data_IF_005608329741
#
_entry.id   IF_005608329741
#
_cell.length_a   1.000
_cell.length_b   1.000
_cell.length_c   1.000
_cell.angle_alpha   90.00
_cell.angle_beta   90.00
_cell.angle_gamma   90.00
#
_symmetry.space_group_name_H-M   'P 1'
#
loop_
_entity.id
_entity.type
_entity.pdbx_description
1 polymer ?
#
# COMPACT_ATOMS: atom_id res chain seq x y z
N UNK A 1 25.18 -37.08 -51.36
CA UNK A 1 22.97 -37.07 -51.65
C UNK A 1 22.62 -36.18 -50.68
N UNK A 2 22.64 -34.67 -50.94
CA UNK A 2 21.83 -33.30 -50.03
C UNK A 2 20.54 -33.79 -50.69
N UNK A 3 20.06 -33.33 -49.59
CA UNK A 3 18.31 -33.04 -49.99
C UNK A 3 17.55 -32.70 -48.43
N UNK A 4 17.63 -31.34 -48.71
CA UNK A 4 16.85 -29.59 -47.96
C UNK A 4 15.76 -30.22 -48.32
N UNK A 5 14.66 -29.60 -47.41
CA UNK A 5 13.42 -29.47 -47.99
C UNK A 5 12.91 -27.97 -48.22
N UNK A 6 12.59 -27.99 -49.64
CA UNK A 6 12.44 -26.32 -50.16
C UNK A 6 11.62 -26.12 -49.12
N UNK A 7 11.18 -24.33 -49.43
CA UNK A 7 10.48 -23.55 -48.80
C UNK A 7 9.35 -23.26 -50.03
N UNK A 8 7.98 -23.15 -49.31
CA UNK A 8 6.93 -22.92 -50.72
C UNK A 8 6.33 -21.14 -50.18
N UNK A 9 6.96 -20.69 -50.61
CA UNK A 9 6.01 -19.03 -50.70
C UNK A 9 4.86 -18.93 -51.55
N UNK A 10 3.66 -18.73 -50.65
CA UNK A 10 2.38 -18.47 -51.19
C UNK A 10 2.26 -16.68 -51.35
N UNK A 11 2.36 -16.78 -52.43
CA UNK A 11 1.94 -15.69 -52.89
C UNK A 11 0.91 -15.09 -52.59
N UNK A 12 0.38 -14.04 -51.93
CA UNK A 12 -1.03 -13.96 -51.30
C UNK A 12 -1.17 -12.27 -52.66
N UNK A 13 -2.14 -12.27 -53.61
CA UNK A 13 -3.23 -11.13 -54.32
C UNK A 13 -4.00 -10.42 -53.30
N UNK A 14 -3.93 -9.33 -53.18
CA UNK A 14 -4.86 -8.24 -52.33
C UNK A 14 -6.49 -8.44 -52.70
N UNK A 15 -6.84 -9.28 -52.86
CA UNK A 15 -8.52 -9.12 -53.08
C UNK A 15 -9.15 -7.36 -52.53
N UNK A 16 -9.16 -7.16 -53.80
CA UNK A 16 -10.11 -5.81 -53.57
C UNK A 16 -11.56 -6.15 -54.06
N UNK A 17 -12.18 -5.88 -51.56
CA UNK A 17 -13.62 -5.96 -51.85
C UNK A 17 -14.15 -5.04 -51.25
N UNK A 18 -14.74 -3.86 -51.90
CA UNK A 18 -15.83 -2.87 -51.53
C UNK A 18 -17.25 -3.43 -52.66
N UNK A 19 -17.39 -3.78 -51.65
CA UNK A 19 -19.02 -4.35 -51.78
C UNK A 19 -19.98 -3.21 -51.18
N UNK A 20 -20.70 -1.95 -51.91
CA UNK A 20 -21.88 -1.01 -51.50
C UNK A 20 -22.36 -1.64 -50.48
N UNK A 21 -22.60 -2.53 -50.09
CA UNK A 21 -23.45 -3.36 -48.98
C UNK A 21 -22.62 -3.24 -47.93
N UNK A 22 -21.26 -3.52 -47.73
CA UNK A 22 -20.23 -3.63 -46.52
C UNK A 22 -19.71 -2.19 -45.95
N UNK A 23 -19.94 -1.32 -46.82
CA UNK A 23 -19.58 0.11 -46.19
C UNK A 23 -21.00 0.61 -45.87
N UNK A 24 -22.54 0.46 -46.28
CA UNK A 24 -23.71 0.76 -45.20
C UNK A 24 -23.33 0.28 -44.30
N UNK A 25 -23.06 -0.96 -44.14
CA UNK A 25 -23.24 -2.02 -42.25
C UNK A 25 -22.35 -1.14 -41.47
N UNK A 26 -21.09 -0.72 -42.29
CA UNK A 26 -20.52 -0.11 -41.64
C UNK A 26 -19.90 1.16 -41.09
N UNK A 27 -20.91 2.18 -42.02
CA UNK A 27 -21.49 3.18 -41.71
C UNK A 27 -22.24 3.31 -40.76
N UNK A 28 -23.52 2.22 -40.80
CA UNK A 28 -24.20 1.98 -39.31
C UNK A 28 -23.85 1.60 -37.99
N UNK A 29 -22.62 1.02 -38.17
CA UNK A 29 -22.13 0.56 -36.84
C UNK A 29 -21.49 1.82 -36.19
N UNK A 30 -21.06 2.89 -37.21
CA UNK A 30 -20.00 3.49 -37.06
C UNK A 30 -21.03 5.16 -36.50
N UNK A 31 -22.18 4.98 -36.94
CA UNK A 31 -23.28 5.55 -36.48
C UNK A 31 -23.87 5.35 -35.17
N UNK A 32 -24.32 3.87 -35.09
CA UNK A 32 -24.55 3.26 -33.53
C UNK A 32 -23.61 3.76 -32.53
N UNK A 33 -22.00 3.77 -33.09
CA UNK A 33 -20.89 3.78 -32.03
C UNK A 33 -21.17 5.10 -31.38
N UNK A 34 -21.38 6.20 -32.15
CA UNK A 34 -21.47 7.69 -32.13
C UNK A 34 -22.26 7.90 -30.81
N UNK A 35 -23.94 7.00 -31.64
CA UNK A 35 -25.14 7.52 -30.23
C UNK A 35 -24.79 6.79 -29.39
N UNK A 36 -24.47 5.37 -29.41
CA UNK A 36 -23.81 4.98 -28.20
C UNK A 36 -22.55 6.12 -27.04
N UNK A 37 -21.88 6.81 -27.64
CA UNK A 37 -20.76 7.24 -27.32
C UNK A 37 -21.75 9.08 -26.80
N UNK A 38 -22.65 9.42 -27.56
CA UNK A 38 -23.18 10.63 -27.09
C UNK A 38 -24.59 10.16 -25.52
N UNK A 39 -24.35 9.42 -25.37
CA UNK A 39 -25.50 8.52 -24.71
C UNK A 39 -24.48 8.48 -23.41
N UNK A 40 -23.47 7.70 -23.50
CA UNK A 40 -22.21 7.64 -22.50
C UNK A 40 -21.57 9.08 -22.00
N UNK A 41 -21.51 10.02 -23.07
CA UNK A 41 -21.39 11.69 -22.63
C UNK A 41 -22.55 12.55 -21.26
N UNK A 42 -23.48 11.71 -22.01
CA UNK A 42 -24.77 12.27 -21.26
C UNK A 42 -25.26 12.02 -19.89
N UNK A 43 -24.90 10.52 -19.41
CA UNK A 43 -24.53 10.45 -18.21
C UNK A 43 -23.74 11.21 -17.08
N UNK A 44 -24.11 12.06 -16.36
CA UNK A 44 -23.06 12.62 -15.68
C UNK A 44 -22.35 11.82 -14.68
N UNK A 45 -20.84 12.28 -14.31
CA UNK A 45 -20.52 11.62 -13.98
C UNK A 45 -20.68 10.98 -12.82
N UNK A 46 -21.19 10.35 -12.12
CA UNK A 46 -21.81 9.78 -10.62
C UNK A 46 -20.59 10.76 -9.54
N UNK A 47 -21.30 11.27 -8.96
CA UNK A 47 -20.58 12.15 -8.02
C UNK A 47 -19.56 11.34 -7.16
N UNK A 48 -18.67 12.46 -6.57
CA UNK A 48 -17.93 11.51 -5.95
C UNK A 48 -18.69 10.89 -4.62
N UNK A 49 -18.27 9.37 -4.29
CA UNK A 49 -19.10 9.17 -3.14
C UNK A 49 -19.08 9.59 -1.74
N UNK A 50 -20.37 10.00 -1.59
CA UNK A 50 -20.73 10.48 -0.08
C UNK A 50 -20.48 9.21 0.63
N UNK A 51 -19.37 9.60 1.59
CA UNK A 51 -19.24 8.98 2.87
C UNK A 51 -20.77 8.07 3.31
N UNK A 52 -20.66 6.67 3.65
CA UNK A 52 -21.57 6.26 4.32
C UNK A 52 -22.60 6.91 4.87
N UNK A 53 -23.14 8.02 5.26
CA UNK A 53 -23.51 8.50 5.82
C UNK A 53 -25.34 8.04 5.80
N UNK A 54 -25.58 7.41 4.46
CA UNK A 54 -27.20 6.46 4.18
C UNK A 54 -27.32 6.80 5.06
N UNK A 55 -26.69 5.56 6.02
CA UNK A 55 -27.22 4.17 6.80
C UNK A 55 -27.58 4.94 8.26
N UNK A 56 -26.52 5.88 8.65
CA UNK A 56 -26.76 6.73 10.08
C UNK A 56 -27.90 7.35 9.79
N UNK A 57 -28.08 8.22 8.87
CA UNK A 57 -29.47 9.13 8.15
C UNK A 57 -30.37 8.00 8.05
N UNK A 58 -30.37 7.04 7.75
CA UNK A 58 -31.65 6.29 7.42
C UNK A 58 -32.02 6.05 9.35
N UNK A 59 -31.06 5.61 9.63
CA UNK A 59 -31.25 5.09 11.25
C UNK A 59 -31.66 6.47 12.28
N UNK A 60 -31.10 7.68 11.95
CA UNK A 60 -31.69 8.42 12.92
C UNK A 60 -32.81 8.81 12.32
N UNK A 61 -33.24 9.19 11.17
CA UNK A 61 -35.22 8.37 10.60
C UNK A 61 -35.49 8.03 11.23
N UNK A 62 -35.25 6.26 11.56
CA UNK A 62 -36.06 5.69 12.20
C UNK A 62 -36.46 5.88 13.73
N UNK A 63 -35.03 6.47 14.28
CA UNK A 63 -34.98 6.82 15.65
C UNK A 63 -35.71 8.35 15.67
N UNK A 64 -36.00 9.30 14.85
CA UNK A 64 -36.89 10.13 15.32
C UNK A 64 -38.50 9.98 14.99
N UNK A 65 -38.49 8.78 14.10
CA UNK A 65 -40.21 8.62 13.63
C UNK A 65 -40.20 7.56 14.77
N UNK A 66 -39.53 6.33 15.49
CA UNK A 66 -39.76 6.08 16.76
C UNK A 66 -40.05 6.35 17.78
N UNK A 67 -38.86 7.89 18.48
CA UNK A 67 -39.64 8.73 19.32
C UNK A 67 -41.15 9.00 19.85
N UNK A 68 -41.68 9.28 18.28
CA UNK A 68 -43.11 9.44 18.53
C UNK A 68 -44.16 8.28 18.87
N UNK A 69 -43.57 6.97 19.34
CA UNK A 69 -44.55 5.95 20.09
C UNK A 69 -43.35 5.48 20.86
N UNK A 70 -43.73 5.34 22.41
CA UNK A 70 -42.71 4.77 23.41
C UNK A 70 -42.52 3.01 23.30
N UNK A 71 -43.53 2.37 22.79
CA UNK A 71 -43.84 1.41 22.84
C UNK A 71 -42.41 0.56 21.73
N UNK A 72 -41.64 1.95 20.82
CA UNK A 72 -40.93 1.24 19.48
C UNK A 72 -39.88 1.24 20.04
N UNK A 73 -39.13 2.00 21.38
CA UNK A 73 -38.15 2.59 21.87
C UNK A 73 -37.31 1.13 22.71
N UNK A 74 -38.47 0.88 23.42
CA UNK A 74 -37.77 -0.46 23.47
C UNK A 74 -37.73 -1.58 23.17
N UNK A 75 -38.40 -1.68 22.36
CA UNK A 75 -37.75 -2.90 21.15
C UNK A 75 -36.55 -2.47 20.45
N UNK A 76 -36.25 -1.50 20.13
CA UNK A 76 -35.23 -0.99 19.80
C UNK A 76 -33.91 -1.19 20.10
N UNK A 77 -34.19 -1.00 21.78
CA UNK A 77 -33.42 -1.15 22.94
C UNK A 77 -32.97 -2.69 22.55
N UNK A 78 -34.48 -3.55 22.57
CA UNK A 78 -33.75 -5.13 23.02
C UNK A 78 -33.10 -5.53 21.87
N UNK A 79 -33.24 -4.75 20.24
CA UNK A 79 -32.58 -5.13 19.33
C UNK A 79 -31.23 -4.90 19.44
N UNK A 80 -30.91 -3.67 19.52
CA UNK A 80 -29.60 -3.28 19.76
C UNK A 80 -28.62 -4.36 20.78
N UNK A 81 -29.44 -4.68 22.07
CA UNK A 81 -29.28 -5.43 23.07
C UNK A 81 -28.31 -7.06 22.52
N UNK A 82 -29.26 -7.52 21.60
CA UNK A 82 -29.48 -8.53 20.87
C UNK A 82 -28.05 -8.15 19.95
N UNK A 83 -28.26 -7.15 18.84
CA UNK A 83 -26.98 -7.46 18.15
C UNK A 83 -25.68 -7.29 18.80
N UNK A 84 -25.29 -6.27 20.23
CA UNK A 84 -24.05 -6.05 20.86
C UNK A 84 -23.87 -7.41 21.22
N UNK A 85 -24.66 -7.99 22.06
CA UNK A 85 -24.06 -9.96 22.06
C UNK A 85 -24.04 -10.96 21.14
N UNK A 86 -24.59 -10.79 20.08
CA UNK A 86 -23.76 -11.33 19.20
C UNK A 86 -22.62 -11.20 18.28
N UNK A 87 -22.15 -10.20 18.66
CA UNK A 87 -20.72 -9.92 18.12
C UNK A 87 -19.96 -11.29 18.66
N UNK A 88 -19.46 -11.68 17.43
CA UNK A 88 -18.29 -13.04 18.10
C UNK A 88 -16.94 -12.71 17.94
N UNK A 89 -16.00 -12.61 18.50
CA UNK A 89 -14.58 -12.55 18.39
C UNK A 89 -13.86 -13.65 17.84
N UNK A 90 -13.39 -13.88 16.64
CA UNK A 90 -12.99 -14.45 15.69
C UNK A 90 -10.93 -14.73 16.39
N UNK A 91 -10.22 -15.60 15.72
CA UNK A 91 -8.67 -15.39 16.41
C UNK A 91 -8.05 -14.31 15.21
N UNK A 92 -7.49 -12.91 15.67
CA UNK A 92 -6.44 -12.94 14.60
C UNK A 92 -5.39 -13.52 13.95
N UNK A 93 -4.69 -14.88 14.43
CA UNK A 93 -4.13 -15.85 13.73
C UNK A 93 -4.56 -16.94 14.20
N UNK A 94 -5.61 -17.35 12.75
CA UNK A 94 -5.89 -18.56 12.65
C UNK A 94 -4.82 -20.15 12.26
N UNK A 95 -5.07 -20.40 13.65
CA UNK A 95 -3.89 -21.66 13.60
C UNK A 95 -3.90 -22.45 12.83
N UNK A 96 -5.68 -22.23 11.98
CA UNK A 96 -6.29 -23.53 10.63
C UNK A 96 -4.99 -23.24 9.49
N UNK A 97 -4.76 -22.20 9.27
CA UNK A 97 -3.87 -21.73 7.82
C UNK A 97 -2.79 -21.47 8.51
N UNK A 98 -1.60 -22.04 9.69
CA UNK A 98 -0.29 -21.96 10.26
C UNK A 98 0.58 -21.77 8.38
N UNK A 99 0.28 -23.09 7.85
CA UNK A 99 1.38 -23.30 6.86
C UNK A 99 0.78 -22.39 5.29
N UNK A 100 -0.02 -21.75 5.16
CA UNK A 100 -0.13 -20.72 3.97
C UNK A 100 -0.35 -19.26 4.45
N UNK A 101 0.10 -18.79 5.51
CA UNK A 101 0.52 -17.48 5.96
C UNK A 101 0.22 -16.32 5.00
N UNK A 102 0.72 -16.49 3.90
CA UNK A 102 0.72 -15.53 2.44
C UNK A 102 -0.13 -15.84 1.30
N UNK A 103 -0.86 -17.01 1.35
CA UNK A 103 -1.32 -17.58 0.09
C UNK A 103 -3.41 -17.20 0.04
N UNK A 104 -3.71 -16.47 -0.15
CA UNK A 104 -5.37 -16.61 -0.29
C UNK A 104 -5.84 -16.21 0.66
N UNK A 105 -6.72 -16.91 1.25
CA UNK A 105 -7.21 -16.57 2.86
C UNK A 105 -5.69 -16.86 4.47
N UNK A 106 -4.72 -15.68 3.92
CA UNK A 106 -4.15 -15.16 5.02
C UNK A 106 -4.56 -15.61 6.18
N UNK A 107 -3.78 -16.57 7.15
CA UNK A 107 -4.49 -16.67 8.61
C UNK A 107 -5.07 -15.60 9.36
N UNK A 108 -4.59 -13.71 8.61
CA UNK A 108 -4.83 -12.83 9.63
C UNK A 108 -5.96 -12.29 9.20
N UNK A 109 -7.00 -12.45 10.20
CA UNK A 109 -8.52 -12.26 10.02
C UNK A 109 -8.82 -13.47 8.77
N UNK A 110 -8.36 -14.33 8.72
CA UNK A 110 -9.34 -15.42 7.67
C UNK A 110 -10.38 -15.28 7.25
N UNK A 111 -11.08 -15.29 8.46
CA UNK A 111 -12.93 -15.33 8.00
C UNK A 111 -13.25 -14.13 6.96
N UNK A 112 -12.53 -13.47 6.48
CA UNK A 112 -12.71 -11.94 5.83
C UNK A 112 -11.98 -11.94 4.18
N UNK A 113 -12.48 -11.64 3.41
CA UNK A 113 -11.69 -11.44 2.00
C UNK A 113 -10.96 -10.23 1.46
N UNK A 114 -10.03 -10.18 0.70
CA UNK A 114 -9.40 -8.54 -0.18
C UNK A 114 -10.41 -8.47 -0.89
N UNK A 115 -10.54 -6.41 -0.88
CA UNK A 115 -10.91 -6.03 -1.96
C UNK A 115 -9.99 -6.37 -3.24
N UNK A 116 -10.29 -7.30 -4.44
CA UNK A 116 -9.64 -7.50 -5.58
C UNK A 116 -10.03 -6.41 -6.94
N UNK A 117 -8.97 -5.04 -7.49
CA UNK A 117 -9.12 -4.86 -8.70
C UNK A 117 -7.29 -5.31 -9.22
N UNK A 118 -8.00 -5.46 -10.19
CA UNK A 118 -6.62 -5.76 -11.18
C UNK A 118 -5.29 -4.92 -11.39
N UNK A 119 -4.55 -5.79 -11.01
CA UNK A 119 -3.13 -4.86 -10.88
C UNK A 119 -3.45 -3.61 -9.93
N UNK A 120 -4.00 -3.79 -8.97
CA UNK A 120 -3.89 -2.73 -7.61
C UNK A 120 -3.89 -3.39 -6.29
N UNK A 121 -3.52 -2.86 -5.05
CA UNK A 121 -3.52 -3.46 -4.04
C UNK A 121 -4.65 -4.39 -3.33
N UNK A 122 -4.19 -5.31 -2.32
CA UNK A 122 -5.53 -6.32 -2.50
C UNK A 122 -5.56 -5.61 -0.71
N UNK A 123 -6.67 -4.85 -0.22
CA UNK A 123 -7.31 -4.88 1.13
C UNK A 123 -8.34 -5.00 2.02
N UNK A 124 -8.88 -4.62 2.72
CA UNK A 124 -10.19 -4.75 3.30
C UNK A 124 -10.52 -3.12 3.89
N UNK A 125 -11.85 -2.78 3.42
CA UNK A 125 -11.97 -1.59 4.19
C UNK A 125 -13.23 -1.60 4.91
N UNK A 126 -13.24 -0.83 6.15
CA UNK A 126 -14.76 -0.95 7.17
C UNK A 126 -14.71 0.51 7.68
N UNK A 127 -16.54 0.69 7.35
CA UNK A 127 -16.67 0.01 6.57
C UNK A 127 -17.04 0.13 5.15
N UNK A 128 -18.21 -0.75 4.92
CA UNK A 128 -17.77 -1.15 3.30
C UNK A 128 -18.96 -1.74 3.43
N UNK A 129 -19.32 -2.14 1.30
CA UNK A 129 -20.42 -3.21 1.28
C UNK A 129 -20.22 -4.56 1.36
N UNK A 130 -18.60 -4.53 2.05
CA UNK A 130 -18.07 -5.91 2.16
C UNK A 130 -18.44 -6.47 3.32
N UNK A 131 -18.60 -5.20 4.32
CA UNK A 131 -18.82 -5.59 5.57
C UNK A 131 -20.13 -5.33 5.91
N UNK A 132 -20.54 -5.02 4.83
CA UNK A 132 -22.66 -4.27 5.31
C UNK A 132 -22.10 -3.46 6.50
N UNK A 133 -21.66 -2.63 6.34
CA UNK A 133 -21.46 -1.37 6.81
C UNK A 133 -20.99 -1.36 8.30
N UNK A 134 -20.54 -2.56 8.97
CA UNK A 134 -19.86 -2.82 9.90
C UNK A 134 -18.51 -2.21 10.04
N UNK A 135 -18.56 -2.00 11.29
CA UNK A 135 -17.08 -1.64 11.97
C UNK A 135 -15.76 -2.50 12.10
N UNK A 136 -14.89 -2.41 11.92
CA UNK A 136 -14.21 -3.68 12.60
C UNK A 136 -13.56 -2.88 14.26
N UNK A 137 -13.43 -3.83 14.34
CA UNK A 137 -13.64 -4.37 16.07
C UNK A 137 -12.12 -4.94 16.72
N UNK A 138 -11.15 -4.95 17.10
CA UNK A 138 -10.38 -5.23 17.61
C UNK A 138 -10.35 -5.60 19.62
N UNK A 139 -9.53 -6.82 19.41
CA UNK A 139 -9.40 -6.95 21.24
C UNK A 139 -8.15 -7.57 21.27
N UNK A 140 -7.59 -7.75 22.66
CA UNK A 140 -6.36 -7.94 22.87
C UNK A 140 -5.18 -7.23 22.50
N UNK A 141 -4.31 -7.39 23.16
CA UNK A 141 -2.84 -6.19 23.24
C UNK A 141 -1.39 -7.23 23.46
N UNK A 142 -1.49 -8.80 22.74
CA UNK A 142 -0.09 -9.31 23.22
C UNK A 142 0.82 -9.28 22.08
N UNK A 143 1.48 -8.99 22.99
CA UNK A 143 3.63 -9.05 21.79
C UNK A 143 3.81 -9.75 21.55
N UNK A 144 3.74 -11.28 22.34
CA UNK A 144 4.11 -12.50 22.47
C UNK A 144 3.71 -13.84 21.19
N UNK A 145 2.07 -13.83 21.31
CA UNK A 145 1.29 -14.66 20.77
C UNK A 145 0.29 -13.79 20.19
N UNK A 146 -0.09 -13.91 18.93
CA UNK A 146 -1.06 -13.19 18.13
C UNK A 146 -2.40 -13.97 18.52
N UNK A 147 -2.43 -15.16 18.69
CA UNK A 147 -3.37 -16.59 19.18
C UNK A 147 -4.17 -15.87 20.32
N UNK A 148 -3.88 -14.34 20.91
CA UNK A 148 -4.31 -13.89 22.26
C UNK A 148 -5.66 -12.52 22.09
N UNK A 149 -4.83 -11.97 20.39
CA UNK A 149 -5.47 -11.07 19.81
C UNK A 149 -6.82 -11.27 18.66
N UNK A 150 -7.77 -11.08 18.89
CA UNK A 150 -8.65 -10.95 18.12
C UNK A 150 -9.86 -9.78 17.48
N UNK A 151 -10.27 -10.33 16.60
CA UNK A 151 -11.17 -8.88 15.58
C UNK A 151 -12.71 -9.59 15.46
N UNK A 152 -13.25 -8.91 15.18
CA UNK A 152 -14.89 -9.21 15.04
C UNK A 152 -15.44 -7.68 14.02
N UNK A 153 -16.86 -7.81 13.83
CA UNK A 153 -17.81 -6.87 13.11
C UNK A 153 -18.70 -6.75 14.02
N UNK A 154 -18.77 -5.04 13.95
CA UNK A 154 -20.22 -4.57 14.80
C UNK A 154 -21.20 -3.32 13.72
N UNK A 155 -22.08 -3.65 14.19
CA UNK A 155 -22.95 -2.44 13.94
C UNK A 155 -22.40 -1.23 14.62
N UNK A 156 -22.79 0.37 13.94
CA UNK A 156 -21.58 1.29 14.32
C UNK A 156 -22.69 1.35 15.79
N UNK A 157 -23.97 1.57 15.49
CA UNK A 157 -25.17 1.75 16.78
C UNK A 157 -24.93 0.45 17.73
N UNK A 158 -24.67 -0.54 17.47
CA UNK A 158 -24.80 -1.94 18.11
C UNK A 158 -23.22 -2.38 18.68
N UNK A 159 -21.70 -1.76 19.37
CA UNK A 159 -21.15 -1.57 19.67
C UNK A 159 -20.94 -2.68 20.87
N UNK A 160 -19.88 -3.84 20.64
CA UNK A 160 -19.92 -4.42 21.95
C UNK A 160 -19.78 -3.94 22.86
N UNK A 161 -19.49 -4.45 24.33
CA UNK A 161 -20.28 -3.86 25.49
C UNK A 161 -18.68 -3.45 25.93
N UNK A 162 -18.49 -2.65 26.50
CA UNK A 162 -17.65 -1.61 27.03
C UNK A 162 -16.34 -1.53 25.93
N UNK A 163 -16.84 -1.48 24.48
CA UNK A 163 -16.00 -1.22 23.24
C UNK A 163 -15.48 0.54 23.30
N UNK A 164 -14.52 1.05 22.86
CA UNK A 164 -14.14 2.39 22.80
C UNK A 164 -14.09 2.66 21.28
N UNK A 165 -14.85 3.67 20.80
CA UNK A 165 -15.06 3.62 19.42
C UNK A 165 -13.68 4.78 19.07
N UNK A 166 -12.50 4.67 18.00
CA UNK A 166 -11.42 5.45 17.77
C UNK A 166 -12.40 5.92 16.27
N UNK A 167 -12.09 7.62 16.30
CA UNK A 167 -12.50 8.07 14.97
C UNK A 167 -11.79 8.32 14.36
N UNK A 168 -11.71 8.75 13.09
CA UNK A 168 -10.82 8.95 11.75
C UNK A 168 -10.26 7.42 11.68
N UNK A 169 -9.43 7.76 10.42
CA UNK A 169 -9.20 6.80 9.70
C UNK A 169 -7.68 6.23 10.11
N UNK A 170 -8.12 4.58 10.51
CA UNK A 170 -7.16 3.84 10.90
C UNK A 170 -6.67 2.76 9.65
N UNK A 171 -4.97 2.28 10.10
CA UNK A 171 -4.23 1.87 9.29
C UNK A 171 -4.19 0.29 9.95
N UNK A 172 -4.24 -0.42 9.47
CA UNK A 172 -4.24 -2.08 10.13
C UNK A 172 -3.21 -2.70 9.13
N UNK A 173 -1.81 -2.63 9.73
CA UNK A 173 -1.03 -3.32 9.17
C UNK A 173 -0.74 -4.82 9.44
N UNK A 174 -1.00 -5.79 8.81
CA UNK A 174 -0.41 -7.15 9.30
C UNK A 174 1.01 -7.63 8.38
N UNK A 175 1.98 -7.62 8.87
CA UNK A 175 3.12 -8.19 8.29
C UNK A 175 3.73 -9.74 8.78
N UNK A 176 4.07 -10.82 7.59
CA UNK A 176 4.78 -11.80 8.33
C UNK A 176 5.91 -11.76 8.70
N UNK A 177 6.87 -10.49 8.28
CA UNK A 177 7.87 -10.25 8.58
C UNK A 177 7.72 -9.35 9.65
N UNK A 178 9.33 -8.68 9.96
CA UNK A 178 9.05 -7.75 10.86
C UNK A 178 8.86 -6.74 10.44
N UNK A 179 9.00 -5.18 11.36
CA UNK A 179 8.58 -3.83 10.67
C UNK A 179 10.17 -3.20 11.38
N UNK A 180 10.81 -3.86 11.73
CA UNK A 180 12.37 -3.55 12.06
C UNK A 180 13.45 -3.38 10.23
N UNK A 181 13.17 -4.33 9.92
CA UNK A 181 14.36 -4.44 8.33
C UNK A 181 13.60 -3.66 7.52
N UNK A 182 14.30 -2.61 6.79
CA UNK A 182 13.73 -1.49 5.89
C UNK A 182 12.80 -2.46 4.72
N UNK A 183 13.54 -3.77 4.45
CA UNK A 183 12.87 -4.32 3.04
C UNK A 183 11.67 -4.67 3.60
N UNK A 184 11.39 -5.70 4.86
CA UNK A 184 10.21 -6.10 5.15
C UNK A 184 9.17 -5.19 5.58
N UNK A 185 9.66 -4.01 6.12
CA UNK A 185 8.71 -3.24 6.49
C UNK A 185 8.44 -2.34 5.41
N UNK A 186 8.91 -1.98 4.35
CA UNK A 186 8.95 -0.84 3.10
C UNK A 186 7.51 -1.92 2.82
N UNK A 187 7.83 -3.23 2.17
CA UNK A 187 6.61 -4.74 2.08
C UNK A 187 5.63 -4.25 2.09
N UNK A 188 5.34 -3.94 3.60
CA UNK A 188 3.98 -3.82 4.24
C UNK A 188 3.56 -2.58 4.28
N UNK A 189 4.23 -1.59 3.64
CA UNK A 189 3.73 0.09 3.89
C UNK A 189 3.65 0.31 2.54
N UNK A 190 4.06 -0.25 1.13
CA UNK A 190 4.12 0.10 0.05
C UNK A 190 2.47 0.12 -0.78
N UNK A 191 1.11 -1.42 0.15
CA UNK A 191 0.35 -1.21 0.33
C UNK A 191 -0.92 -0.15 0.37
N UNK A 192 -0.47 0.68 1.51
CA UNK A 192 -1.20 1.55 1.95
C UNK A 192 -0.89 2.94 1.10
N UNK A 193 0.52 3.15 0.76
CA UNK A 193 0.49 4.52 -0.49
C UNK A 193 -0.06 4.26 -1.03
N UNK A 194 -0.28 3.45 -2.16
CA UNK A 194 -0.65 2.44 -3.33
C UNK A 194 -2.56 2.88 -3.33
N UNK A 195 -2.97 2.65 -1.95
CA UNK A 195 -4.73 2.86 -1.55
C UNK A 195 -4.40 4.19 -1.05
N UNK A 196 -3.25 4.87 -0.84
CA UNK A 196 -4.15 6.58 -0.16
C UNK A 196 -4.10 7.07 -1.96
N UNK A 197 -2.98 6.72 -2.84
CA UNK A 197 -2.96 7.28 -4.06
C UNK A 197 -4.07 7.29 -4.93
N UNK A 198 -5.11 5.90 -4.75
CA UNK A 198 -5.63 5.72 -5.08
C UNK A 198 -7.00 6.52 -4.99
N UNK A 199 -7.15 6.75 -3.84
CA UNK A 199 -7.99 7.87 -2.99
C UNK A 199 -7.57 9.20 -2.80
N UNK A 200 -6.76 9.58 -3.87
CA UNK A 200 -6.65 11.01 -4.37
C UNK A 200 -5.53 11.66 -3.26
N UNK A 201 -4.79 10.95 -2.57
CA UNK A 201 -4.32 11.29 -1.43
C UNK A 201 -5.00 12.33 -0.31
N UNK A 202 -6.36 12.18 -0.67
CA UNK A 202 -7.33 12.89 0.37
C UNK A 202 -7.10 12.89 2.13
N UNK A 203 -7.25 11.52 2.52
CA UNK A 203 -7.41 11.39 3.61
C UNK A 203 -5.77 10.63 4.31
N UNK A 204 -5.63 11.50 5.42
CA UNK A 204 -4.24 10.78 6.08
C UNK A 204 -4.99 10.04 7.23
N UNK A 205 -4.15 8.79 7.74
CA UNK A 205 -4.35 8.11 8.79
C UNK A 205 -4.37 8.67 10.12
N UNK A 206 -4.79 8.36 10.93
CA UNK A 206 -5.07 9.45 11.84
C UNK A 206 -4.16 8.31 12.89
N UNK A 207 -4.12 7.03 12.53
CA UNK A 207 -3.56 5.75 13.64
C UNK A 207 -3.02 4.71 12.35
N UNK A 208 -2.19 3.93 13.37
CA UNK A 208 -1.39 3.05 12.54
C UNK A 208 -1.47 1.65 13.46
N UNK A 209 -2.48 1.08 13.55
CA UNK A 209 -2.44 -0.69 14.23
C UNK A 209 -1.33 -1.95 13.11
N UNK A 210 0.16 -2.30 13.82
CA UNK A 210 0.55 -3.13 13.30
C UNK A 210 0.97 -4.14 13.90
N UNK A 211 0.71 -5.47 13.51
CA UNK A 211 1.12 -6.87 13.82
C UNK A 211 1.44 -7.58 12.65
N UNK A 212 3.04 -8.72 13.45
CA UNK A 212 3.50 -9.57 13.27
C UNK A 212 3.14 -10.51 13.77
N UNK A 213 3.03 -11.80 12.72
CA UNK A 213 2.74 -13.37 13.23
C UNK A 213 1.05 -12.71 14.64
N UNK A 214 0.06 -11.65 14.33
CA UNK A 214 -0.76 -11.82 14.55
C UNK A 214 -0.48 -11.29 15.88
N UNK A 215 0.89 -10.50 16.55
CA UNK A 215 1.15 -10.03 17.56
C UNK A 215 1.29 -8.69 17.94
N UNK A 216 0.64 -7.69 18.60
CA UNK A 216 1.17 -6.04 18.63
C UNK A 216 2.30 -5.60 18.35
N UNK A 217 2.91 -5.03 17.67
CA UNK A 217 3.69 -4.33 17.42
C UNK A 217 3.89 -2.54 17.68
N UNK A 218 4.39 -2.00 18.66
CA UNK A 218 4.67 -0.71 19.04
C UNK A 218 5.41 0.13 18.62
N UNK A 219 6.51 -0.37 17.48
CA UNK A 219 7.82 0.45 16.95
C UNK A 219 7.31 -0.51 15.57
N UNK A 220 8.36 0.56 14.39
CA UNK A 220 8.75 0.59 13.16
C UNK A 220 10.13 0.89 13.37
N UNK A 221 11.22 0.39 12.47
CA UNK A 221 12.39 0.90 12.03
C UNK A 221 12.59 2.37 11.42
N UNK A 222 13.00 3.04 12.26
CA UNK A 222 13.48 4.10 12.58
C UNK A 222 13.49 5.02 10.79
N UNK A 223 14.11 4.17 9.80
CA UNK A 223 14.10 4.73 8.27
C UNK A 223 12.81 4.38 7.30
N UNK A 224 11.55 2.96 7.96
CA UNK A 224 10.16 3.25 7.46
C UNK A 224 9.73 4.12 7.86
N UNK A 225 9.39 4.91 9.82
CA UNK A 225 9.28 5.85 10.46
C UNK A 225 9.29 6.91 9.73
N UNK A 226 10.42 7.42 8.88
CA UNK A 226 10.75 8.91 8.56
C UNK A 226 10.32 8.80 7.18
N UNK A 227 10.46 7.81 6.37
CA UNK A 227 10.27 7.52 5.43
C UNK A 227 7.91 7.60 5.10
N UNK A 228 7.80 6.84 6.03
CA UNK A 228 5.99 7.47 6.07
C UNK A 228 5.40 8.62 6.59
N UNK A 229 6.08 9.21 7.72
CA UNK A 229 6.54 11.06 7.89
C UNK A 229 6.34 11.55 6.75
N UNK A 230 7.46 11.24 5.67
CA UNK A 230 7.61 11.74 4.82
C UNK A 230 6.33 11.93 4.03
N UNK A 231 5.79 10.88 3.65
CA UNK A 231 5.13 10.46 2.63
C UNK A 231 3.45 11.03 3.29
N UNK A 232 3.27 10.68 4.72
CA UNK A 232 1.64 11.33 5.08
C UNK A 232 1.58 12.56 5.36
N UNK A 233 3.19 13.20 5.40
CA UNK A 233 2.83 14.74 5.61
C UNK A 233 2.75 15.04 7.54
N UNK A 234 3.40 14.10 7.87
CA UNK A 234 3.10 13.65 9.67
C UNK A 234 3.45 12.08 9.98
N UNK A 235 4.59 12.65 11.26
CA UNK A 235 4.54 11.04 12.27
C UNK A 235 3.53 10.38 12.28
N UNK A 236 4.11 8.69 11.92
CA UNK A 236 2.98 7.54 12.11
C UNK A 236 2.81 7.55 13.92
N UNK A 237 1.50 7.68 13.83
CA UNK A 237 0.83 7.21 15.05
C UNK A 237 0.80 6.20 15.71
N UNK A 238 1.25 4.65 16.29
CA UNK A 238 1.09 3.80 16.62
C UNK A 238 0.14 3.73 17.64
N UNK A 239 -0.74 2.69 17.43
CA UNK A 239 -1.24 2.63 18.16
C UNK A 239 -1.53 1.50 19.11
N UNK A 240 -0.82 1.43 20.80
CA UNK A 240 -0.70 0.41 21.45
C UNK A 240 -1.62 -0.04 22.38
N UNK A 241 -2.99 0.78 22.30
CA UNK A 241 -4.36 0.59 22.83
C UNK A 241 -4.25 1.08 24.51
N UNK A 242 -3.17 2.07 24.61
CA UNK A 242 -2.70 2.01 25.91
C UNK A 242 -3.93 3.32 26.15
N UNK A 243 -4.23 3.26 27.51
CA UNK A 243 -5.98 4.08 27.79
C UNK A 243 -6.72 3.78 27.81
N UNK A 244 -7.33 2.87 26.94
CA UNK A 244 -8.73 1.97 26.81
C UNK A 244 -9.10 1.65 28.67
N UNK A 245 -10.24 2.10 28.96
CA UNK A 245 -11.00 2.44 30.01
C UNK A 245 -11.30 0.79 30.19
N UNK A 246 -11.25 0.15 31.47
CA UNK A 246 -11.68 -0.99 32.11
C UNK A 246 -10.80 -1.98 32.50
N UNK A 247 -11.16 -3.09 33.10
CA UNK A 247 -10.17 -3.81 33.44
C UNK A 247 -9.71 -5.56 32.36
N UNK A 248 -8.62 -4.98 31.78
CA UNK A 248 -8.14 -6.04 31.05
C UNK A 248 -7.81 -5.93 29.89
N UNK A 249 -7.14 -6.51 29.24
CA UNK A 249 -6.36 -6.95 27.91
C UNK A 249 -7.89 -7.06 26.87
N UNK A 250 -9.08 -7.18 27.85
CA UNK A 250 -10.53 -7.70 27.19
C UNK A 250 -11.38 -6.57 26.58
N UNK A 251 -11.07 -5.37 26.53
CA UNK A 251 -12.39 -4.50 26.02
C UNK A 251 -11.90 -4.09 24.54
N UNK A 252 -12.63 -4.42 24.35
CA UNK A 252 -12.81 -4.32 22.32
C UNK A 252 -12.38 -2.65 21.79
N UNK A 253 -12.42 -2.36 20.50
CA UNK A 253 -11.76 -1.35 20.10
C UNK A 253 -11.83 -1.09 18.97
N UNK A 254 -13.05 -0.73 18.75
CA UNK A 254 -13.89 -0.45 16.98
C UNK A 254 -13.63 0.67 16.50
N UNK A 255 -13.03 0.90 14.98
CA UNK A 255 -12.59 1.79 14.25
C UNK A 255 -13.63 2.72 13.37
N UNK A 256 -14.05 3.77 13.71
CA UNK A 256 -15.25 4.72 12.85
C UNK A 256 -14.67 4.18 10.86
N UNK A 257 -13.47 4.47 10.97
CA UNK A 257 -12.92 3.83 9.35
C UNK A 257 -12.00 3.03 9.59
N UNK A 258 -11.38 1.91 8.73
CA UNK A 258 -10.24 1.24 9.00
C UNK A 258 -9.84 0.66 8.02
N UNK A 259 -8.77 0.68 7.49
CA UNK A 259 -8.13 0.01 6.02
C UNK A 259 -7.21 -0.84 6.42
N UNK A 260 -7.45 -2.64 6.01
CA UNK A 260 -6.45 -3.59 6.76
C UNK A 260 -5.90 -4.17 5.64
N UNK A 261 -4.51 -3.77 5.65
CA UNK A 261 -3.47 -5.12 3.98
C UNK A 261 -2.73 -5.65 5.06
N UNK A 262 -3.59 -6.90 5.11
CA UNK A 262 -2.85 -8.24 5.23
C UNK A 262 -1.37 -9.33 3.62
N UNK A 263 -1.54 -8.41 3.09
CA UNK A 263 -0.67 -8.12 1.91
C UNK A 263 0.26 -7.72 1.58
N UNK A 264 1.27 -8.20 1.21
CA UNK A 264 2.75 -6.91 0.91
C UNK A 264 2.28 -6.84 -0.10
N UNK A 265 3.28 -6.23 -1.08
CA UNK A 265 3.10 -5.91 -2.61
C UNK A 265 2.48 -6.47 -3.23
N UNK A 266 1.65 -7.62 -2.90
CA UNK A 266 0.88 -8.83 -3.49
C UNK A 266 0.01 -8.54 -4.52
N UNK A 267 -0.49 -8.74 -5.99
CA UNK A 267 -1.66 -8.40 -6.41
C UNK A 267 -1.24 -6.76 -7.32
N UNK A 268 -0.37 -5.89 -6.76
CA UNK A 268 -0.15 -4.72 -7.51
C UNK A 268 0.81 -5.27 -8.87
N UNK A 269 -0.04 -4.76 -9.95
CA UNK A 269 1.02 -4.27 -11.41
C UNK A 269 2.26 -3.85 -11.18
N UNK A 270 3.47 -4.33 -12.18
CA UNK A 270 4.88 -3.66 -11.96
C UNK A 270 4.45 -1.95 -11.88
N UNK A 271 3.48 -1.64 -12.92
CA UNK A 271 3.41 0.02 -13.00
C UNK A 271 2.24 0.38 -11.90
N UNK A 272 1.69 0.45 -11.41
CA UNK A 272 1.65 0.53 -10.12
C UNK A 272 2.16 0.71 -8.84
N UNK A 273 2.96 -0.38 -9.09
CA UNK A 273 4.04 -0.50 -7.92
C UNK A 273 5.24 0.52 -8.26
N UNK A 274 5.40 0.79 -9.31
CA UNK A 274 6.72 1.83 -10.11
C UNK A 274 6.22 3.34 -9.36
N UNK A 275 4.92 3.82 -9.69
CA UNK A 275 4.31 4.87 -9.50
C UNK A 275 4.06 5.18 -8.19
N UNK A 276 3.79 4.45 -7.43
CA UNK A 276 4.10 4.30 -5.59
C UNK A 276 5.48 4.46 -4.96
N UNK A 277 6.12 4.11 -5.72
CA UNK A 277 7.43 4.21 -5.24
C UNK A 277 8.46 5.26 -5.96
N UNK A 278 7.75 5.79 -7.03
CA UNK A 278 7.89 7.39 -7.55
C UNK A 278 7.50 8.14 -6.87
N UNK A 279 5.91 8.25 -6.47
CA UNK A 279 5.57 8.91 -5.26
C UNK A 279 6.11 9.39 -3.79
N UNK A 280 6.34 8.05 -3.52
CA UNK A 280 7.13 8.27 -2.22
C UNK A 280 9.04 8.51 -1.99
N UNK A 281 9.10 8.31 -3.15
CA UNK A 281 10.83 8.84 -3.60
C UNK A 281 10.58 10.58 -3.70
N UNK A 282 9.38 11.32 -4.43
CA UNK A 282 8.79 12.80 -4.37
C UNK A 282 8.73 13.34 -3.27
N UNK A 283 7.64 12.32 -2.14
CA UNK A 283 7.52 12.95 -0.80
C UNK A 283 8.47 13.14 0.04
N UNK A 284 9.94 11.88 -0.04
CA UNK A 284 10.85 11.95 0.17
C UNK A 284 11.88 13.22 -0.01
N UNK A 285 12.13 13.50 -1.45
CA UNK A 285 13.01 15.05 -1.76
C UNK A 285 12.29 16.38 -1.07
N UNK A 286 11.02 16.02 -1.04
CA UNK A 286 10.23 17.26 -0.78
C UNK A 286 10.52 17.17 0.71
N UNK A 287 10.58 16.24 1.63
CA UNK A 287 10.42 16.43 3.46
C UNK A 287 12.30 16.71 3.55
N UNK A 288 13.16 16.24 2.82
CA UNK A 288 14.22 16.35 2.79
C UNK A 288 14.95 17.31 2.47
N UNK A 289 14.30 18.36 1.42
CA UNK A 289 14.91 19.65 0.83
C UNK A 289 15.61 19.17 -0.09
N UNK A 290 15.79 17.93 -0.54
CA UNK A 290 16.54 18.05 -2.07
C UNK A 290 16.38 18.82 -2.97
N UNK A 291 17.14 19.87 -3.20
CA UNK A 291 17.20 20.46 -4.63
C UNK A 291 17.16 19.74 -5.79
N UNK A 292 16.43 20.22 -7.19
CA UNK A 292 16.91 19.43 -8.65
C UNK A 292 17.50 20.25 -8.88
N UNK A 293 17.79 21.64 -8.49
CA UNK A 293 18.66 22.47 -9.37
C UNK A 293 20.11 21.83 -9.86
N UNK A 294 20.38 21.82 -11.24
CA UNK A 294 21.65 21.16 -11.99
C UNK A 294 23.07 21.84 -10.75
N UNK A 295 23.68 20.90 -10.66
CA UNK A 295 24.76 21.59 -9.81
C UNK A 295 25.59 21.86 -11.34
N UNK A 296 25.99 22.72 -10.93
CA UNK A 296 27.51 22.95 -12.04
C UNK A 296 29.07 22.57 -11.37
N UNK A 297 29.54 22.75 -12.15
CA UNK A 297 31.30 22.81 -11.46
C UNK A 297 31.84 23.38 -12.26
N UNK A 298 32.82 23.98 -11.68
CA UNK A 298 33.05 25.38 -12.76
C UNK A 298 35.23 24.33 -13.31
N UNK A 299 34.52 23.89 -14.47
CA UNK A 299 35.88 23.07 -15.04
C UNK A 299 36.26 24.13 -16.49
N UNK A 300 37.90 24.28 -15.98
CA UNK A 300 38.49 25.27 -17.33
C UNK A 300 37.54 26.73 -17.37
N UNK A 301 36.97 27.37 -16.73
CA UNK A 301 35.64 28.41 -16.90
C UNK A 301 34.68 27.99 -17.44
N UNK A 302 34.60 27.08 -17.65
CA UNK A 302 33.20 26.25 -18.71
C UNK A 302 32.23 25.77 -16.90
N UNK A 303 31.10 26.82 -16.93
CA UNK A 303 30.25 25.99 -16.09
C UNK A 303 29.76 24.33 -16.61
N UNK A 304 30.43 23.05 -16.12
CA UNK A 304 29.15 21.69 -16.62
C UNK A 304 28.39 21.69 -15.77
N UNK A 305 27.45 20.43 -16.07
CA UNK A 305 26.92 19.77 -15.39
C UNK A 305 28.14 18.82 -14.36
N UNK A 306 27.96 19.10 -13.17
CA UNK A 306 27.84 18.25 -12.27
C UNK A 306 27.43 16.63 -12.37
N UNK A 307 28.24 15.28 -12.75
CA UNK A 307 28.01 14.31 -12.66
C UNK A 307 28.31 13.58 -11.52
N UNK A 308 27.43 13.20 -10.37
CA UNK A 308 27.74 12.67 -9.24
C UNK A 308 28.25 11.36 -9.27
N UNK A 309 28.64 10.60 -8.51
CA UNK A 309 29.01 9.61 -8.91
C UNK A 309 28.99 8.90 -7.14
N UNK A 310 28.08 8.08 -6.45
CA UNK A 310 28.13 8.20 -5.10
C UNK A 310 28.22 6.12 -4.67
N UNK A 311 29.29 5.62 -4.21
CA UNK A 311 29.67 4.54 -4.09
C UNK A 311 28.98 4.20 -2.54
N UNK A 312 28.21 3.50 -2.37
CA UNK A 312 27.48 3.43 -1.35
C UNK A 312 28.25 1.97 -0.38
N UNK A 313 28.78 2.18 0.43
CA UNK A 313 29.59 1.29 1.50
C UNK A 313 29.08 0.74 2.47
N UNK A 314 28.83 -0.97 2.37
CA UNK A 314 28.56 -1.89 3.76
C UNK A 314 29.85 -1.90 5.11
N UNK A 315 29.68 -1.71 6.00
CA UNK A 315 30.00 -2.54 7.27
C UNK A 315 29.63 -3.55 7.82
N UNK A 316 31.11 -4.18 8.42
CA UNK A 316 30.76 -4.95 9.24
C UNK A 316 31.09 -6.74 7.78
N UNK A 317 30.59 -7.66 8.33
CA UNK A 317 30.99 -9.05 7.89
C UNK A 317 30.79 -9.16 6.18
N UNK A 318 29.97 -8.17 5.75
CA UNK A 318 29.68 -8.12 4.34
C UNK A 318 30.47 -7.07 3.41
N UNK A 319 31.41 -6.46 4.25
CA UNK A 319 32.04 -5.29 3.34
C UNK A 319 32.90 -5.50 2.72
N UNK A 320 33.56 -5.07 2.00
CA UNK A 320 34.77 -4.88 0.77
C UNK A 320 36.06 -5.48 1.95
N UNK A 321 36.77 -6.75 1.27
CA UNK A 321 37.65 -6.69 2.05
C UNK A 321 39.01 -5.90 1.83
N UNK A 322 38.81 -5.42 1.05
CA UNK A 322 39.84 -3.99 0.70
C UNK A 322 38.82 -3.02 -0.08
N UNK A 323 38.39 -2.05 0.89
CA UNK A 323 37.94 -0.51 0.66
C UNK A 323 38.83 0.27 -0.16
N UNK A 324 39.74 0.40 0.44
CA UNK A 324 40.46 1.56 -0.61
C UNK A 324 40.94 1.07 -2.36
N UNK A 325 40.62 0.04 -2.17
CA UNK A 325 41.25 -0.52 -3.45
C UNK A 325 39.81 -0.29 -4.96
N UNK A 326 38.69 -0.66 -3.88
CA UNK A 326 37.90 -0.74 -4.80
C UNK A 326 37.26 0.91 -4.86
N UNK A 327 37.36 1.97 -4.09
CA UNK A 327 37.49 3.39 -3.95
C UNK A 327 38.11 4.05 -5.22
N UNK A 328 39.68 3.58 -4.82
CA UNK A 328 40.72 3.40 -6.15
C UNK A 328 39.89 3.29 -7.86
N UNK A 329 39.46 2.22 -7.66
CA UNK A 329 39.36 1.75 -9.12
C UNK A 329 38.19 2.87 -10.03
N UNK A 330 37.20 3.22 -8.62
CA UNK A 330 35.85 4.04 -9.03
C UNK A 330 36.38 5.68 -9.56
N UNK A 331 37.36 5.81 -8.44
CA UNK A 331 38.24 7.45 -8.34
C UNK A 331 38.41 7.15 -9.78
N UNK A 332 39.61 6.45 -10.54
CA UNK A 332 40.33 6.46 -11.37
C UNK A 332 39.08 6.33 -13.07
N UNK A 333 38.03 5.60 -13.04
CA UNK A 333 37.30 5.73 -13.99
C UNK A 333 36.37 7.00 -13.95
N UNK A 334 35.94 7.62 -12.63
CA UNK A 334 34.90 9.02 -12.47
C UNK A 334 36.44 9.79 -12.94
N UNK A 335 37.08 9.64 -13.11
CA UNK A 335 38.43 10.91 -13.88
C UNK A 335 38.68 10.97 -14.69
N UNK A 336 38.18 10.05 -15.75
CA UNK A 336 37.82 10.21 -17.55
C UNK A 336 36.87 10.82 -18.06
N UNK A 337 35.84 10.94 -16.99
CA UNK A 337 34.38 11.92 -17.53
C UNK A 337 34.70 13.33 -17.11
N UNK A 338 35.10 14.28 -17.47
CA UNK A 338 35.07 15.83 -16.97
C UNK A 338 33.29 16.21 -16.24
N UNK A 339 33.60 16.93 -15.44
CA UNK A 339 32.37 16.95 -14.33
C UNK A 339 32.24 15.96 -13.37
N UNK A 340 32.96 14.83 -13.56
CA UNK A 340 32.45 13.72 -12.63
C UNK A 340 33.22 14.40 -11.28
N UNK A 341 32.53 13.64 -10.03
CA UNK A 341 32.94 13.20 -8.47
C UNK A 341 32.46 12.36 -7.66
N UNK A 342 33.46 11.73 -7.85
CA UNK A 342 32.89 10.48 -6.76
C UNK A 342 32.63 10.60 -5.22
N UNK A 343 31.75 10.44 -4.75
CA UNK A 343 31.28 10.31 -3.25
C UNK A 343 31.72 8.66 -3.18
N UNK A 344 32.23 8.17 -1.46
CA UNK A 344 31.89 7.36 -1.12
C UNK A 344 31.14 7.62 0.69
N UNK A 345 29.99 6.63 0.80
CA UNK A 345 29.82 7.10 1.78
C UNK A 345 28.96 5.57 2.21
N UNK A 346 29.02 5.44 3.68
CA UNK A 346 28.87 4.16 4.18
C UNK A 346 27.65 4.43 4.93
N UNK A 347 26.29 3.06 4.58
CA UNK A 347 25.07 3.15 4.74
C UNK A 347 24.69 3.44 6.00
N UNK A 348 25.37 3.15 7.12
CA UNK A 348 24.94 2.46 8.54
C UNK A 348 25.63 4.42 9.26
N UNK A 349 26.30 5.16 8.59
CA UNK A 349 26.63 6.38 8.72
C UNK A 349 25.88 7.55 8.85
N UNK A 350 24.50 7.52 7.24
CA UNK A 350 23.71 8.36 6.70
C UNK A 350 22.75 8.66 7.87
N UNK A 351 22.41 9.74 7.90
CA UNK A 351 20.71 9.66 8.31
C UNK A 351 20.04 9.64 6.89
N UNK A 352 18.15 9.63 7.12
CA UNK A 352 17.32 9.14 6.36
C UNK A 352 17.73 10.43 4.91
N UNK A 353 17.60 11.73 5.36
CA UNK A 353 17.82 12.52 4.53
C UNK A 353 19.07 12.49 3.57
N UNK A 354 20.36 12.39 4.21
CA UNK A 354 21.49 12.18 3.89
C UNK A 354 21.53 10.96 2.85
N UNK A 355 20.68 9.52 2.93
CA UNK A 355 20.20 8.67 2.05
C UNK A 355 19.52 8.79 0.90
N UNK A 356 18.61 9.66 1.03
CA UNK A 356 17.81 10.32 0.04
C UNK A 356 18.43 11.24 -0.91
N UNK A 357 19.45 12.30 -0.47
CA UNK A 357 19.89 12.95 -0.82
C UNK A 357 21.31 12.18 -2.05
N UNK A 358 22.01 11.03 -1.33
CA UNK A 358 22.99 10.03 -2.12
C UNK A 358 22.62 9.62 -3.41
N UNK A 359 21.28 8.46 -2.99
CA UNK A 359 20.60 8.23 -4.20
C UNK A 359 19.90 9.12 -5.25
N UNK A 360 20.16 10.50 -5.57
CA UNK A 360 19.69 11.25 -6.09
C UNK A 360 21.15 11.61 -7.14
N UNK A 361 22.12 11.44 -6.29
CA UNK A 361 23.81 12.02 -7.29
C UNK A 361 23.88 11.21 -8.30
N UNK A 362 23.11 9.89 -9.22
CA UNK A 362 23.66 9.00 -9.65
C UNK A 362 24.63 7.69 -8.76
N UNK A 363 23.61 7.10 -8.46
CA UNK A 363 24.59 5.19 -7.71
C UNK A 363 25.38 4.38 -8.65
N UNK A 364 26.36 4.05 -8.58
CA UNK A 364 26.76 2.83 -8.64
C UNK A 364 26.57 1.82 -7.29
N UNK A 365 25.39 1.19 -7.36
CA UNK A 365 25.15 0.31 -6.25
C UNK A 365 26.25 -0.97 -6.25
N UNK A 366 26.96 -1.72 -5.72
CA UNK A 366 27.90 -2.86 -5.82
C UNK A 366 27.64 -3.44 -4.82
N UNK A 367 26.70 -4.34 -5.27
CA UNK A 367 26.34 -5.65 -3.91
C UNK A 367 27.53 -6.70 -4.58
N UNK A 368 28.31 -7.48 -3.63
CA UNK A 368 28.78 -8.83 -3.96
C UNK A 368 27.86 -9.83 -4.23
N UNK A 369 26.82 -9.82 -4.90
CA UNK A 369 26.01 -11.21 -5.36
C UNK A 369 26.84 -12.03 -5.98
N UNK A 370 26.73 -12.91 -5.48
CA UNK A 370 27.38 -13.85 -5.72
C UNK A 370 26.70 -14.52 -7.41
N UNK A 371 27.04 -14.29 -8.52
CA UNK A 371 26.71 -14.24 -10.18
C UNK A 371 25.83 -15.79 -10.00
N UNK A 372 25.27 -16.42 -9.27
CA UNK A 372 24.58 -17.61 -9.52
C UNK A 372 23.33 -17.48 -9.46
N UNK A 373 22.51 -17.43 -9.79
CA UNK A 373 20.93 -18.13 -9.51
C UNK A 373 20.12 -16.84 -9.52
N UNK A 374 19.84 -16.04 -10.57
CA UNK A 374 18.60 -15.29 -10.84
C UNK A 374 17.94 -16.59 -12.56
N UNK A 375 17.87 -17.35 -12.58
CA UNK A 375 16.60 -17.82 -13.44
C UNK A 375 15.54 -17.87 -12.77
N UNK A 376 14.71 -16.94 -13.38
CA UNK A 376 13.15 -16.90 -13.33
C UNK A 376 12.58 -18.23 -13.86
N UNK A 377 12.39 -18.72 -13.20
CA UNK A 377 10.91 -19.72 -13.60
C UNK A 377 9.53 -19.04 -12.33
#
# INVERSE_FOLDING_TARGET
MTKTPKHHHRNFSPFSMYSPKASILLSACAVLFILLHIQSREIPPPSPSQPSWSFTNQWQKIINTATATACSVEELDVMVDKLRRAVTFLPLKDLRYVDKALVGHTWFMSSMYDDHEQGEVQYQQFPSESSHGRLLCLKGRDVHDGSWNAYSLAWPEALPYNATLMKGLTFVSYNHYNYDNIWHGLSAFVPFVAWHRKNNCSDLPDRWVLYHWGELRLKMGFWLKALMEATFDGPPVIEGFEGVIGDGDQNPVCFEEAVVMRHNEGGMSRERRMEVYDLMRCKARVYCKVSMEERTVKVKGKALPEIGMTLFMRTGPRSFRNESAVVGIFKRECAKVEGCRLRVAHSNNLSFCEQVFAIYTLLIYTDKQNSNNYNLR
#
